data_IF_854480072064
#
_entry.id   IF_854480072064
#
_cell.length_a   1.000
_cell.length_b   1.000
_cell.length_c   1.000
_cell.angle_alpha   90.00
_cell.angle_beta   90.00
_cell.angle_gamma   90.00
#
_symmetry.space_group_name_H-M   'P 1'
#
loop_
_entity.id
_entity.type
_entity.pdbx_description
1 polymer ?
2 non-polymer ?
3 non-polymer ?
4 non-polymer ?
5 non-polymer ?
6 non-polymer ?
7 water ?
#
# COMPACT_ATOMS: atom_id res chain seq x y z
N UNK A 12 -13.03 11.19 -26.65
CA UNK A 12 -13.82 12.34 -26.30
C UNK A 12 -13.26 12.97 -25.01
N UNK A 13 -13.55 14.26 -24.81
CA UNK A 13 -13.17 15.03 -23.61
C UNK A 13 -14.41 15.08 -22.72
N UNK A 14 -14.35 14.49 -21.53
CA UNK A 14 -15.46 14.50 -20.54
C UNK A 14 -15.23 15.53 -19.40
N UNK A 15 -16.33 15.96 -18.76
CA UNK A 15 -16.27 16.78 -17.52
C UNK A 15 -16.62 15.90 -16.32
N UNK A 16 -17.46 14.88 -16.52
CA UNK A 16 -17.93 13.97 -15.44
C UNK A 16 -17.53 12.54 -15.81
N UNK A 17 -17.20 11.69 -14.82
CA UNK A 17 -16.98 10.23 -15.08
C UNK A 17 -17.16 9.51 -13.76
N UNK A 18 -18.23 8.74 -13.62
CA UNK A 18 -18.62 8.18 -12.32
C UNK A 18 -18.79 9.30 -11.30
N UNK A 19 -18.08 9.24 -10.17
CA UNK A 19 -18.16 10.30 -9.14
C UNK A 19 -17.02 11.31 -9.30
N UNK A 20 -16.25 11.29 -10.39
CA UNK A 20 -15.15 12.26 -10.59
C UNK A 20 -15.72 13.44 -11.41
N UNK A 21 -15.20 14.64 -11.12
CA UNK A 21 -15.61 15.93 -11.80
C UNK A 21 -14.33 16.73 -12.07
N UNK A 22 -14.16 17.19 -13.30
CA UNK A 22 -13.04 18.13 -13.63
C UNK A 22 -13.03 19.31 -12.64
N UNK A 23 -11.82 19.71 -12.17
CA UNK A 23 -11.52 20.78 -11.17
C UNK A 23 -11.45 20.23 -9.73
N UNK A 24 -11.72 18.92 -9.52
CA UNK A 24 -11.59 18.29 -8.18
C UNK A 24 -10.11 18.29 -7.74
N UNK A 25 -9.88 18.47 -6.44
CA UNK A 25 -8.54 18.24 -5.83
C UNK A 25 -8.44 16.73 -5.65
N UNK A 26 -7.26 16.17 -5.93
CA UNK A 26 -7.04 14.69 -5.91
C UNK A 26 -5.60 14.41 -5.47
N UNK A 27 -5.22 13.13 -5.35
CA UNK A 27 -3.83 12.70 -5.22
C UNK A 27 -3.46 11.97 -6.52
N UNK A 28 -2.24 12.18 -7.03
CA UNK A 28 -1.71 11.48 -8.21
C UNK A 28 -0.39 10.80 -7.92
N UNK A 29 -0.12 9.68 -8.60
CA UNK A 29 1.18 8.96 -8.50
C UNK A 29 2.23 9.59 -9.44
N UNK A 30 3.30 10.13 -8.86
CA UNK A 30 4.48 10.61 -9.65
C UNK A 30 5.39 9.44 -10.05
N UNK A 31 6.32 9.69 -10.99
CA UNK A 31 7.29 8.68 -11.50
C UNK A 31 8.23 8.21 -10.38
N UNK A 32 8.36 8.96 -9.29
CA UNK A 32 9.11 8.54 -8.07
C UNK A 32 8.37 7.43 -7.31
N UNK A 33 7.13 7.12 -7.71
CA UNK A 33 6.22 6.12 -7.07
C UNK A 33 5.67 6.64 -5.72
N UNK A 34 5.88 7.91 -5.38
CA UNK A 34 5.23 8.58 -4.23
C UNK A 34 4.04 9.42 -4.74
N UNK A 35 3.07 9.69 -3.88
CA UNK A 35 1.78 10.32 -4.26
C UNK A 35 1.67 11.75 -3.70
N UNK A 36 1.10 12.65 -4.52
CA UNK A 36 1.16 14.12 -4.29
C UNK A 36 -0.14 14.80 -4.68
N UNK A 37 -0.44 15.91 -4.02
CA UNK A 37 -1.69 16.67 -4.23
C UNK A 37 -1.65 17.37 -5.59
N UNK A 38 -2.80 17.40 -6.26
CA UNK A 38 -3.01 18.13 -7.52
C UNK A 38 -4.49 18.36 -7.81
N UNK A 39 -4.74 18.83 -9.00
CA UNK A 39 -6.08 19.16 -9.55
C UNK A 39 -6.32 18.29 -10.80
N UNK A 40 -7.52 17.70 -10.91
CA UNK A 40 -7.99 16.99 -12.11
C UNK A 40 -8.38 18.04 -13.16
N UNK A 41 -7.58 18.18 -14.21
CA UNK A 41 -7.85 19.24 -15.23
C UNK A 41 -8.48 18.69 -16.50
N UNK A 42 -8.50 17.37 -16.74
CA UNK A 42 -9.16 16.81 -17.93
C UNK A 42 -9.45 15.32 -17.72
N UNK A 43 -10.45 14.81 -18.43
CA UNK A 43 -10.78 13.36 -18.51
C UNK A 43 -10.91 13.03 -20.01
N UNK A 44 -10.19 12.01 -20.49
CA UNK A 44 -10.09 11.70 -21.94
C UNK A 44 -10.51 10.26 -22.13
N UNK A 45 -11.32 9.95 -23.14
CA UNK A 45 -11.63 8.56 -23.55
C UNK A 45 -10.99 8.22 -24.91
N UNK A 46 -10.55 6.97 -25.04
CA UNK A 46 -10.22 6.32 -26.35
C UNK A 46 -10.95 4.97 -26.36
N UNK A 47 -12.17 4.97 -26.90
CA UNK A 47 -13.05 3.80 -26.94
C UNK A 47 -13.38 3.30 -25.55
N UNK A 48 -12.83 2.13 -25.12
CA UNK A 48 -13.10 1.62 -23.78
C UNK A 48 -12.11 2.14 -22.73
N UNK A 49 -11.05 2.86 -23.14
CA UNK A 49 -10.00 3.35 -22.22
C UNK A 49 -10.29 4.74 -21.65
N UNK A 50 -9.83 5.01 -20.43
CA UNK A 50 -9.96 6.37 -19.80
C UNK A 50 -8.60 6.84 -19.28
N UNK A 51 -8.29 8.13 -19.46
CA UNK A 51 -7.10 8.75 -18.84
C UNK A 51 -7.51 10.04 -18.14
N UNK A 52 -6.74 10.42 -17.12
CA UNK A 52 -7.01 11.53 -16.19
C UNK A 52 -5.79 12.45 -16.12
N UNK A 53 -5.94 13.70 -16.58
CA UNK A 53 -4.84 14.67 -16.63
C UNK A 53 -4.79 15.42 -15.29
N UNK A 54 -3.66 15.36 -14.57
CA UNK A 54 -3.50 15.99 -13.25
C UNK A 54 -2.40 17.07 -13.31
N UNK A 55 -2.71 18.25 -12.80
CA UNK A 55 -1.73 19.33 -12.54
C UNK A 55 -1.34 19.25 -11.07
N UNK A 56 -0.07 18.90 -10.81
CA UNK A 56 0.47 18.80 -9.44
C UNK A 56 0.64 20.25 -8.95
N UNK A 57 0.68 20.43 -7.63
CA UNK A 57 0.79 21.75 -6.95
C UNK A 57 2.11 22.43 -7.29
N UNK A 58 2.98 21.83 -8.12
CA UNK A 58 4.24 22.45 -8.61
C UNK A 58 4.08 22.83 -10.09
N UNK A 59 2.93 22.55 -10.71
CA UNK A 59 2.58 23.03 -12.07
C UNK A 59 2.97 21.99 -13.13
N UNK A 60 3.76 20.98 -12.73
CA UNK A 60 4.07 19.80 -13.56
C UNK A 60 2.82 18.95 -13.73
N UNK A 61 2.68 18.30 -14.90
CA UNK A 61 1.42 17.60 -15.30
C UNK A 61 1.72 16.14 -15.68
N UNK A 62 0.79 15.22 -15.40
CA UNK A 62 0.86 13.84 -15.89
C UNK A 62 -0.49 13.44 -16.45
N UNK A 63 -0.48 12.57 -17.47
CA UNK A 63 -1.71 11.91 -17.97
C UNK A 63 -1.71 10.50 -17.38
N UNK A 64 -2.66 10.21 -16.47
CA UNK A 64 -2.61 9.00 -15.58
C UNK A 64 -3.79 8.06 -15.83
N UNK A 65 -3.58 6.75 -15.66
CA UNK A 65 -4.67 5.74 -15.57
C UNK A 65 -5.44 5.94 -14.25
N UNK A 66 -6.68 5.45 -14.20
CA UNK A 66 -7.56 5.65 -13.02
C UNK A 66 -7.09 4.93 -11.74
N UNK A 67 -6.21 3.93 -11.89
CA UNK A 67 -5.57 3.22 -10.73
C UNK A 67 -4.35 4.00 -10.20
N UNK A 68 -3.99 5.11 -10.83
CA UNK A 68 -2.85 5.98 -10.44
C UNK A 68 -3.32 7.36 -9.93
N UNK A 69 -4.60 7.47 -9.57
CA UNK A 69 -5.18 8.64 -8.85
C UNK A 69 -5.98 8.10 -7.64
N UNK A 70 -6.02 8.90 -6.58
CA UNK A 70 -6.72 8.61 -5.31
C UNK A 70 -7.49 9.82 -4.83
N UNK A 71 -8.56 9.57 -4.07
CA UNK A 71 -9.35 10.67 -3.46
C UNK A 71 -8.58 11.28 -2.28
N UNK A 72 -8.66 12.60 -2.12
CA UNK A 72 -8.07 13.33 -0.97
C UNK A 72 -9.10 13.35 0.17
N UNK A 73 -9.45 12.18 0.70
CA UNK A 73 -10.35 12.01 1.87
C UNK A 73 -10.14 10.60 2.42
N UNK A 74 -10.44 10.40 3.70
CA UNK A 74 -10.27 9.09 4.39
C UNK A 74 -11.54 8.27 4.11
N UNK A 75 -11.40 7.00 3.69
CA UNK A 75 -12.55 6.17 3.34
C UNK A 75 -13.36 5.78 4.57
N UNK A 76 -14.71 5.72 4.52
CA UNK A 76 -15.50 5.13 5.61
C UNK A 76 -15.18 3.62 5.73
N UNK A 77 -15.24 3.05 6.93
CA UNK A 77 -14.74 1.69 7.22
C UNK A 77 -15.57 0.64 6.46
N UNK A 78 -16.82 0.92 6.19
CA UNK A 78 -17.66 -0.06 5.46
C UNK A 78 -17.26 -0.13 3.99
N UNK A 79 -16.33 0.72 3.51
CA UNK A 79 -15.91 0.68 2.07
C UNK A 79 -14.57 -0.03 1.93
N UNK A 80 -13.94 -0.44 3.03
CA UNK A 80 -12.59 -1.05 2.98
C UNK A 80 -12.73 -2.54 3.27
N UNK A 81 -12.19 -3.35 2.37
CA UNK A 81 -12.12 -4.82 2.49
C UNK A 81 -10.67 -5.29 2.47
N UNK A 82 -10.44 -6.53 2.91
CA UNK A 82 -9.18 -7.24 2.55
C UNK A 82 -9.05 -7.26 1.05
N UNK A 83 -7.91 -6.78 0.54
CA UNK A 83 -7.67 -6.63 -0.91
C UNK A 83 -7.96 -5.23 -1.48
N UNK A 84 -8.53 -4.33 -0.69
CA UNK A 84 -8.76 -2.93 -1.15
C UNK A 84 -7.43 -2.29 -1.53
N UNK A 85 -7.44 -1.50 -2.62
CA UNK A 85 -6.28 -0.75 -3.11
C UNK A 85 -6.28 0.65 -2.49
N UNK A 86 -5.18 1.04 -1.80
CA UNK A 86 -5.15 2.30 -1.01
C UNK A 86 -3.77 2.96 -1.16
N UNK A 87 -3.75 4.28 -0.90
CA UNK A 87 -2.51 5.02 -0.57
C UNK A 87 -2.47 5.25 0.94
N UNK A 88 -1.32 5.01 1.57
CA UNK A 88 -1.17 5.14 3.04
C UNK A 88 0.13 5.87 3.39
N UNK A 89 0.13 6.45 4.57
CA UNK A 89 1.35 7.05 5.16
C UNK A 89 2.40 5.94 5.42
N UNK A 90 3.59 6.10 4.83
CA UNK A 90 4.72 5.14 4.83
C UNK A 90 5.83 5.79 5.66
N UNK A 91 6.22 5.18 6.78
CA UNK A 91 7.16 5.80 7.77
C UNK A 91 8.59 5.35 7.48
N UNK A 92 9.41 6.25 6.90
CA UNK A 92 10.76 5.97 6.30
C UNK A 92 11.83 6.70 7.13
N UNK A 93 12.55 5.99 8.00
CA UNK A 93 13.42 6.60 9.01
C UNK A 93 12.70 7.75 9.71
N UNK A 94 13.13 9.00 9.48
CA UNK A 94 12.57 10.21 10.14
C UNK A 94 11.62 10.97 9.19
N UNK A 95 11.47 10.53 7.93
CA UNK A 95 10.55 11.15 6.91
C UNK A 95 9.36 10.24 6.56
N UNK A 96 8.23 10.86 6.19
CA UNK A 96 6.95 10.19 5.79
C UNK A 96 6.58 10.51 4.32
N UNK A 97 6.13 9.49 3.56
CA UNK A 97 5.63 9.65 2.17
C UNK A 97 4.21 9.08 2.11
N UNK A 98 3.50 9.34 1.00
CA UNK A 98 2.27 8.59 0.66
C UNK A 98 2.63 7.56 -0.44
N UNK A 99 2.35 6.28 -0.16
CA UNK A 99 2.80 5.14 -0.99
C UNK A 99 1.63 4.16 -1.16
N UNK A 100 1.57 3.47 -2.30
CA UNK A 100 0.45 2.53 -2.56
C UNK A 100 0.63 1.21 -1.83
N UNK A 101 -0.51 0.58 -1.52
CA UNK A 101 -0.54 -0.76 -0.90
C UNK A 101 -1.90 -1.44 -1.03
N UNK A 102 -2.01 -2.54 -0.32
CA UNK A 102 -3.23 -3.41 -0.20
C UNK A 102 -3.64 -3.54 1.27
N UNK A 103 -4.93 -3.42 1.59
CA UNK A 103 -5.42 -3.71 2.97
C UNK A 103 -5.32 -5.22 3.25
N UNK A 104 -4.58 -5.62 4.28
CA UNK A 104 -4.41 -7.03 4.67
C UNK A 104 -5.30 -7.40 5.85
N UNK A 105 -5.65 -6.43 6.71
CA UNK A 105 -6.52 -6.62 7.88
C UNK A 105 -7.32 -5.36 8.10
N UNK A 106 -8.59 -5.53 8.47
CA UNK A 106 -9.45 -4.42 8.95
C UNK A 106 -9.49 -4.43 10.49
N UNK A 107 -9.89 -3.32 11.15
CA UNK A 107 -9.85 -3.23 12.61
C UNK A 107 -10.56 -4.37 13.35
N UNK A 108 -9.89 -4.92 14.35
CA UNK A 108 -10.47 -5.95 15.25
C UNK A 108 -9.80 -5.95 16.62
N UNK A 109 -10.27 -6.79 17.55
CA UNK A 109 -9.78 -6.74 18.95
C UNK A 109 -8.31 -7.15 18.98
N UNK A 110 -7.91 -8.20 18.25
CA UNK A 110 -6.53 -8.73 18.25
C UNK A 110 -5.55 -7.71 17.66
N UNK A 111 -5.96 -6.78 16.79
CA UNK A 111 -5.01 -5.78 16.19
C UNK A 111 -5.16 -4.39 16.82
N UNK A 112 -5.86 -4.29 17.95
CA UNK A 112 -6.12 -3.00 18.63
C UNK A 112 -6.76 -2.01 17.65
N UNK A 113 -7.71 -2.47 16.82
CA UNK A 113 -8.58 -1.62 15.95
C UNK A 113 -7.77 -0.80 14.95
N UNK A 114 -6.81 -1.45 14.26
CA UNK A 114 -5.99 -0.78 13.23
C UNK A 114 -6.17 -1.51 11.87
N UNK A 115 -5.69 -0.87 10.81
CA UNK A 115 -5.59 -1.47 9.44
C UNK A 115 -4.16 -1.98 9.20
N UNK A 116 -4.01 -3.23 8.78
CA UNK A 116 -2.67 -3.72 8.35
C UNK A 116 -2.53 -3.44 6.86
N UNK A 117 -1.43 -2.79 6.45
CA UNK A 117 -1.16 -2.47 5.01
C UNK A 117 0.06 -3.26 4.54
N UNK A 118 -0.05 -3.90 3.37
CA UNK A 118 1.08 -4.49 2.63
C UNK A 118 1.42 -3.54 1.48
N UNK A 119 2.52 -2.81 1.60
CA UNK A 119 2.94 -1.80 0.61
C UNK A 119 3.58 -2.47 -0.61
N UNK A 120 3.57 -1.79 -1.76
CA UNK A 120 3.98 -2.34 -3.07
C UNK A 120 5.45 -2.78 -3.09
N UNK A 121 6.27 -2.31 -2.17
CA UNK A 121 7.71 -2.68 -2.09
C UNK A 121 7.96 -3.86 -1.14
N UNK A 122 6.92 -4.38 -0.50
CA UNK A 122 7.04 -5.52 0.40
C UNK A 122 7.10 -5.16 1.88
N UNK A 123 7.07 -3.87 2.26
CA UNK A 123 7.02 -3.43 3.69
C UNK A 123 5.60 -3.60 4.22
N UNK A 124 5.44 -3.96 5.49
CA UNK A 124 4.13 -4.08 6.17
C UNK A 124 4.10 -3.16 7.41
N UNK A 125 2.97 -2.48 7.66
CA UNK A 125 2.80 -1.62 8.86
C UNK A 125 1.32 -1.41 9.20
N UNK A 126 1.02 -1.31 10.49
CA UNK A 126 -0.32 -0.93 10.98
C UNK A 126 -0.45 0.59 10.85
N UNK A 127 -1.64 1.05 10.47
CA UNK A 127 -2.01 2.48 10.29
C UNK A 127 -3.43 2.69 10.82
N UNK A 128 -3.80 3.97 11.02
CA UNK A 128 -5.16 4.35 11.43
C UNK A 128 -5.97 4.74 10.18
N UNK A 129 -7.29 4.80 10.32
CA UNK A 129 -8.21 5.26 9.23
C UNK A 129 -7.77 6.62 8.68
N UNK A 130 -7.23 7.53 9.52
CA UNK A 130 -6.84 8.91 9.10
C UNK A 130 -5.51 8.91 8.35
N UNK A 131 -4.91 7.74 8.11
CA UNK A 131 -3.63 7.60 7.37
C UNK A 131 -3.85 6.94 5.99
N UNK A 132 -5.11 6.74 5.57
CA UNK A 132 -5.49 6.00 4.33
C UNK A 132 -6.24 6.88 3.38
N UNK A 133 -6.09 6.60 2.08
CA UNK A 133 -6.82 7.28 0.98
C UNK A 133 -7.18 6.21 -0.04
N UNK A 134 -8.42 6.16 -0.56
CA UNK A 134 -8.80 5.13 -1.52
C UNK A 134 -8.42 5.47 -2.97
N UNK A 135 -7.84 4.50 -3.69
CA UNK A 135 -7.56 4.66 -5.15
C UNK A 135 -8.91 4.76 -5.89
N UNK A 136 -8.97 5.67 -6.88
CA UNK A 136 -10.25 6.00 -7.56
C UNK A 136 -10.79 4.85 -8.40
N UNK A 137 -9.98 4.24 -9.25
CA UNK A 137 -10.44 3.21 -10.22
C UNK A 137 -9.52 1.99 -10.11
N UNK A 138 -9.63 1.21 -9.01
CA UNK A 138 -8.78 0.02 -8.84
C UNK A 138 -9.07 -1.02 -9.96
N UNK A 139 -8.09 -1.86 -10.25
CA UNK A 139 -8.29 -3.01 -11.17
C UNK A 139 -9.21 -4.07 -10.51
N UNK A 140 -9.89 -4.87 -11.34
CA UNK A 140 -10.80 -5.97 -10.90
C UNK A 140 -10.04 -6.93 -9.96
N UNK A 141 -8.87 -7.35 -10.38
CA UNK A 141 -7.86 -8.02 -9.49
C UNK A 141 -6.89 -6.94 -9.01
N UNK A 142 -7.10 -6.46 -7.78
CA UNK A 142 -6.47 -5.17 -7.30
C UNK A 142 -4.93 -5.28 -7.30
N UNK A 143 -4.39 -6.49 -7.18
CA UNK A 143 -2.92 -6.72 -7.10
C UNK A 143 -2.24 -6.64 -8.47
N UNK A 144 -3.00 -6.63 -9.56
CA UNK A 144 -2.40 -6.75 -10.92
C UNK A 144 -1.60 -5.52 -11.37
N UNK A 145 -1.64 -4.39 -10.65
CA UNK A 145 -0.74 -3.27 -10.97
C UNK A 145 0.44 -3.16 -9.99
N UNK A 146 0.74 -4.20 -9.24
CA UNK A 146 1.98 -4.27 -8.40
C UNK A 146 3.12 -4.72 -9.33
N UNK A 147 4.14 -3.86 -9.46
CA UNK A 147 5.22 -4.00 -10.47
C UNK A 147 6.13 -5.19 -10.12
N UNK A 148 6.52 -5.34 -8.85
CA UNK A 148 7.42 -6.45 -8.45
C UNK A 148 6.68 -7.79 -8.50
N UNK A 149 7.15 -8.75 -9.29
CA UNK A 149 6.49 -10.06 -9.50
C UNK A 149 6.36 -10.84 -8.17
N UNK A 150 7.38 -10.87 -7.31
CA UNK A 150 7.30 -11.71 -6.08
C UNK A 150 6.27 -11.10 -5.11
N UNK A 151 6.22 -9.77 -5.02
CA UNK A 151 5.25 -9.03 -4.15
C UNK A 151 3.84 -9.27 -4.70
N UNK A 152 3.66 -9.16 -6.02
CA UNK A 152 2.34 -9.35 -6.67
C UNK A 152 1.80 -10.76 -6.40
N UNK A 153 2.62 -11.78 -6.65
CA UNK A 153 2.17 -13.19 -6.47
C UNK A 153 1.83 -13.45 -5.00
N UNK A 154 2.61 -12.92 -4.06
CA UNK A 154 2.31 -13.09 -2.62
C UNK A 154 0.92 -12.52 -2.28
N UNK A 155 0.62 -11.31 -2.76
CA UNK A 155 -0.69 -10.62 -2.46
C UNK A 155 -1.81 -11.46 -3.06
N UNK A 156 -1.68 -11.87 -4.33
CA UNK A 156 -2.71 -12.68 -4.99
C UNK A 156 -3.03 -13.91 -4.11
N UNK A 157 -2.01 -14.66 -3.67
CA UNK A 157 -2.29 -15.86 -2.83
C UNK A 157 -2.92 -15.44 -1.48
N UNK A 158 -2.39 -14.43 -0.78
CA UNK A 158 -2.91 -13.97 0.53
C UNK A 158 -4.40 -13.59 0.43
N UNK A 159 -4.71 -12.71 -0.53
CA UNK A 159 -6.08 -12.11 -0.61
C UNK A 159 -7.08 -13.19 -1.00
N UNK A 160 -6.71 -14.09 -1.91
CA UNK A 160 -7.67 -15.14 -2.38
C UNK A 160 -7.84 -16.27 -1.34
N UNK A 161 -6.84 -16.57 -0.51
CA UNK A 161 -6.88 -17.62 0.55
C UNK A 161 -7.57 -17.13 1.83
N UNK A 162 -7.58 -15.81 2.09
CA UNK A 162 -8.15 -15.19 3.31
C UNK A 162 -9.56 -15.72 3.50
N UNK A 163 -10.01 -16.12 4.73
CA UNK A 163 -9.29 -15.91 5.98
C UNK A 163 -8.34 -17.02 6.47
N UNK A 164 -7.99 -17.94 5.59
CA UNK A 164 -6.99 -19.00 5.85
C UNK A 164 -5.60 -18.34 5.76
N UNK A 165 -4.95 -18.13 6.90
CA UNK A 165 -3.65 -17.40 6.98
C UNK A 165 -2.64 -18.13 7.85
N UNK A 166 -1.81 -19.01 7.27
CA UNK A 166 -0.75 -19.67 8.02
C UNK A 166 0.21 -18.59 8.55
N UNK A 167 0.55 -18.70 9.84
CA UNK A 167 1.48 -17.79 10.56
C UNK A 167 2.30 -18.61 11.55
N UNK A 168 3.53 -18.16 11.84
CA UNK A 168 4.34 -18.78 12.93
C UNK A 168 4.09 -18.02 14.23
N UNK A 169 3.92 -18.79 15.31
CA UNK A 169 3.78 -18.28 16.68
C UNK A 169 5.20 -18.05 17.19
N UNK A 170 5.51 -16.80 17.54
CA UNK A 170 6.86 -16.39 17.99
C UNK A 170 6.76 -15.69 19.36
N UNK A 171 7.83 -15.77 20.15
CA UNK A 171 7.91 -15.11 21.46
C UNK A 171 9.20 -14.28 21.52
N UNK A 172 9.16 -13.20 22.30
CA UNK A 172 10.37 -12.36 22.49
C UNK A 172 11.49 -13.24 23.03
N UNK A 173 12.69 -13.04 22.51
CA UNK A 173 13.93 -13.77 22.85
C UNK A 173 14.20 -14.97 21.96
N UNK A 174 13.25 -15.42 21.16
CA UNK A 174 13.41 -16.64 20.32
C UNK A 174 14.46 -16.37 19.24
N UNK A 175 15.38 -17.34 19.06
CA UNK A 175 16.45 -17.22 18.05
C UNK A 175 15.98 -17.91 16.79
N UNK A 176 16.03 -17.25 15.64
CA UNK A 176 15.55 -17.83 14.35
C UNK A 176 16.43 -17.35 13.22
N UNK A 177 16.29 -17.94 12.04
CA UNK A 177 16.99 -17.40 10.84
C UNK A 177 15.97 -16.57 10.04
N UNK A 178 16.41 -15.41 9.56
CA UNK A 178 15.59 -14.49 8.76
C UNK A 178 16.32 -14.20 7.42
N UNK A 179 15.57 -14.15 6.32
CA UNK A 179 16.15 -13.88 4.98
C UNK A 179 16.48 -12.41 4.83
N UNK A 180 17.60 -12.11 4.17
CA UNK A 180 17.91 -10.75 3.64
C UNK A 180 18.84 -10.91 2.43
N UNK A 181 18.52 -10.23 1.34
CA UNK A 181 19.37 -10.21 0.11
C UNK A 181 19.69 -11.64 -0.31
N UNK A 182 18.72 -12.54 -0.27
CA UNK A 182 18.82 -13.91 -0.82
C UNK A 182 19.50 -14.94 0.07
N UNK A 183 19.98 -14.58 1.28
CA UNK A 183 20.60 -15.56 2.22
C UNK A 183 19.96 -15.50 3.61
N UNK A 184 20.25 -16.49 4.45
CA UNK A 184 19.71 -16.64 5.85
C UNK A 184 20.66 -15.99 6.86
N UNK A 185 20.14 -15.22 7.84
CA UNK A 185 20.93 -14.46 8.85
C UNK A 185 20.50 -14.89 10.25
N UNK A 186 21.41 -15.01 11.18
CA UNK A 186 21.08 -15.25 12.61
C UNK A 186 20.34 -14.00 13.09
N UNK A 187 19.19 -14.21 13.71
CA UNK A 187 18.32 -13.10 14.17
C UNK A 187 17.60 -13.48 15.45
N UNK A 188 16.96 -12.50 16.08
CA UNK A 188 16.25 -12.72 17.37
C UNK A 188 14.91 -11.96 17.33
N UNK A 189 13.84 -12.57 17.82
CA UNK A 189 12.54 -11.90 18.02
C UNK A 189 12.62 -10.90 19.19
N UNK A 190 12.38 -9.61 18.91
CA UNK A 190 12.47 -8.51 19.91
C UNK A 190 11.08 -8.20 20.50
N UNK A 191 10.01 -8.30 19.70
CA UNK A 191 8.66 -7.85 20.08
C UNK A 191 7.65 -8.45 19.07
N UNK A 192 6.40 -8.67 19.50
CA UNK A 192 5.29 -9.06 18.60
C UNK A 192 4.18 -8.02 18.76
N UNK A 193 3.61 -7.58 17.65
CA UNK A 193 2.46 -6.63 17.60
C UNK A 193 1.43 -7.21 16.61
N UNK A 194 0.36 -7.86 17.09
CA UNK A 194 -0.66 -8.47 16.21
C UNK A 194 -0.03 -9.46 15.24
N UNK A 195 -0.14 -9.22 13.92
CA UNK A 195 0.32 -10.12 12.84
C UNK A 195 1.75 -9.78 12.44
N UNK A 196 2.42 -8.83 13.11
CA UNK A 196 3.82 -8.42 12.79
C UNK A 196 4.79 -8.83 13.90
N UNK A 197 6.05 -9.06 13.52
CA UNK A 197 7.16 -9.32 14.50
C UNK A 197 8.32 -8.35 14.20
N UNK A 198 8.96 -7.81 15.23
CA UNK A 198 10.17 -6.98 15.10
C UNK A 198 11.38 -7.91 15.27
N UNK A 199 12.16 -8.07 14.20
CA UNK A 199 13.36 -8.94 14.16
C UNK A 199 14.62 -8.07 14.28
N UNK A 200 15.53 -8.49 15.20
CA UNK A 200 16.90 -7.95 15.30
C UNK A 200 17.84 -8.85 14.50
N UNK A 201 18.50 -8.30 13.48
CA UNK A 201 19.60 -9.01 12.75
C UNK A 201 20.84 -8.90 13.64
N UNK A 202 21.43 -10.01 14.06
CA UNK A 202 22.39 -10.01 15.21
C UNK A 202 23.76 -9.47 14.78
N UNK A 203 24.24 -9.77 13.56
CA UNK A 203 25.53 -9.20 13.05
C UNK A 203 25.42 -7.68 12.83
N UNK A 204 24.38 -7.19 12.15
CA UNK A 204 24.16 -5.76 11.74
C UNK A 204 23.67 -4.89 12.93
N UNK A 205 23.02 -5.53 13.91
CA UNK A 205 22.40 -4.87 15.11
C UNK A 205 21.38 -3.80 14.70
N UNK A 206 20.52 -4.12 13.74
CA UNK A 206 19.37 -3.27 13.37
C UNK A 206 18.14 -4.16 13.19
N UNK A 207 16.96 -3.56 13.28
CA UNK A 207 15.65 -4.29 13.31
C UNK A 207 14.82 -4.02 12.05
N UNK A 208 13.87 -4.89 11.80
CA UNK A 208 12.84 -4.74 10.75
C UNK A 208 11.55 -5.34 11.27
N UNK A 209 10.40 -4.72 10.95
CA UNK A 209 9.06 -5.31 11.19
C UNK A 209 8.68 -6.20 10.00
N UNK A 210 8.35 -7.45 10.26
CA UNK A 210 8.02 -8.50 9.26
C UNK A 210 6.67 -9.16 9.57
N UNK A 211 5.87 -9.46 8.54
CA UNK A 211 4.59 -10.23 8.70
C UNK A 211 4.88 -11.66 9.17
N UNK A 212 4.11 -12.17 10.14
CA UNK A 212 4.37 -13.52 10.75
C UNK A 212 4.04 -14.65 9.78
N UNK A 213 3.39 -14.37 8.64
CA UNK A 213 3.13 -15.36 7.59
C UNK A 213 4.16 -15.27 6.46
N UNK A 214 5.18 -14.43 6.57
CA UNK A 214 6.23 -14.24 5.53
C UNK A 214 7.17 -15.45 5.47
N UNK A 215 7.53 -15.94 4.25
CA UNK A 215 8.55 -17.03 4.12
C UNK A 215 9.96 -16.43 4.26
N UNK A 216 10.11 -15.14 4.57
CA UNK A 216 11.42 -14.60 5.02
C UNK A 216 11.77 -15.15 6.42
N UNK A 217 10.79 -15.60 7.20
CA UNK A 217 11.01 -16.20 8.56
C UNK A 217 11.26 -17.69 8.36
N UNK A 218 12.43 -18.21 8.74
CA UNK A 218 12.77 -19.62 8.40
C UNK A 218 11.67 -20.58 8.86
N UNK A 219 11.14 -20.49 10.10
CA UNK A 219 10.06 -21.40 10.53
C UNK A 219 8.86 -21.40 9.58
N UNK A 220 8.43 -20.23 9.06
CA UNK A 220 7.36 -20.18 8.01
C UNK A 220 7.85 -20.95 6.79
N UNK A 221 9.03 -20.59 6.27
CA UNK A 221 9.65 -21.14 5.03
C UNK A 221 9.68 -22.69 5.07
N UNK A 222 9.82 -23.28 6.27
CA UNK A 222 9.93 -24.75 6.54
C UNK A 222 8.55 -25.32 6.91
#
# INVERSE_FOLDING_TARGET
MHHHHHHSSGRENLYFQGDLIVSMRILGKKRTKTWHKGTLIAIQTVGPGKKYKVKFDNKGKSLLSGNHIAYDYHPPADKLYVGSRVVAKYKDGNQVWLYAGIVAETPNVKNKLRFLIFFDDGYASYVTQSELYPICRPLKKTWEDIEDISCRDFIEEYVTAYPNRPMVLLKSGQLIKTEWEGTWWKSRVEEVDGSLVRILFLDDKRCEWIYRGSTRLEPMFSMKT
#
